data_IF_086744483623
#
_entry.id   IF_086744483623
#
_cell.length_a   1.000
_cell.length_b   1.000
_cell.length_c   1.000
_cell.angle_alpha   90.00
_cell.angle_beta   90.00
_cell.angle_gamma   90.00
#
_symmetry.space_group_name_H-M   'P 1'
#
loop_
_entity.id
_entity.type
_entity.pdbx_description
1 polymer ?
#
# COMPACT_ATOMS: atom_id res chain seq x y z
N UNK A 1 24.45 32.77 -2.01
CA UNK A 1 23.21 31.82 -1.64
C UNK A 1 23.87 30.05 -2.41
N UNK A 2 23.91 29.36 -1.66
CA UNK A 2 24.30 28.14 -1.87
C UNK A 2 23.10 27.31 -1.98
N UNK A 3 22.85 27.10 -3.45
CA UNK A 3 21.86 25.62 -3.25
C UNK A 3 22.33 24.39 -2.67
N UNK A 4 22.05 23.97 -1.83
CA UNK A 4 22.11 22.30 -1.64
C UNK A 4 21.93 21.57 -2.27
N UNK A 5 22.61 21.34 -3.40
CA UNK A 5 21.98 19.88 -3.87
C UNK A 5 22.54 18.43 -2.51
N UNK A 6 21.73 18.11 -2.40
CA UNK A 6 21.66 16.49 -1.45
C UNK A 6 21.33 16.18 -2.35
N UNK A 7 22.71 15.22 -2.84
CA UNK A 7 22.54 13.94 -3.31
C UNK A 7 22.63 13.10 -2.63
N UNK A 8 21.63 12.47 -1.97
CA UNK A 8 21.37 11.20 -1.12
C UNK A 8 21.75 10.13 -2.54
N UNK A 9 23.04 9.55 -1.67
CA UNK A 9 24.01 8.55 -2.26
C UNK A 9 23.29 7.64 -2.76
N UNK A 10 22.90 6.70 -3.82
CA UNK A 10 22.42 5.56 -4.08
C UNK A 10 23.65 4.71 -4.54
N UNK A 11 24.64 4.65 -3.77
CA UNK A 11 26.00 3.70 -4.28
C UNK A 11 25.78 2.24 -3.64
N UNK A 12 25.04 2.03 -3.15
CA UNK A 12 24.34 0.11 -2.66
C UNK A 12 23.43 -0.27 -4.08
N UNK A 13 23.12 0.54 -4.63
CA UNK A 13 22.50 -0.81 -5.87
C UNK A 13 23.30 -0.65 -6.94
N UNK A 14 23.64 -2.20 -6.95
CA UNK A 14 24.18 -2.85 -8.02
C UNK A 14 23.70 -2.22 -9.24
N UNK A 15 24.75 -1.55 -9.92
CA UNK A 15 24.15 -1.06 -11.89
C UNK A 15 24.56 -2.23 -12.72
N UNK A 16 23.34 -2.30 -13.13
CA UNK A 16 22.91 -3.42 -13.89
C UNK A 16 23.03 -2.52 -15.29
N UNK A 17 23.99 -2.66 -15.95
CA UNK A 17 24.43 -2.30 -17.49
C UNK A 17 23.36 -2.82 -18.33
N UNK A 18 22.24 -2.36 -18.67
CA UNK A 18 21.38 -2.94 -19.31
C UNK A 18 21.73 -1.79 -20.82
N UNK A 19 21.87 -2.65 -21.54
CA UNK A 19 23.34 -1.82 -23.30
C UNK A 19 22.28 -1.13 -24.34
N UNK A 20 21.09 -1.23 -23.79
CA UNK A 20 20.01 -0.70 -24.83
C UNK A 20 18.68 0.67 -24.23
N UNK A 21 18.56 0.00 -22.98
CA UNK A 21 17.76 1.14 -22.43
C UNK A 21 18.22 2.39 -21.83
N UNK A 22 17.45 3.13 -21.88
CA UNK A 22 18.20 4.68 -20.72
C UNK A 22 16.87 5.00 -20.03
N UNK A 23 17.17 4.81 -18.45
CA UNK A 23 16.51 4.88 -17.65
C UNK A 23 16.33 6.39 -16.92
N UNK A 24 15.53 6.72 -16.47
CA UNK A 24 15.44 7.91 -15.67
C UNK A 24 14.98 7.33 -14.18
N UNK A 25 15.46 7.78 -12.71
CA UNK A 25 14.84 7.57 -11.35
C UNK A 25 14.82 8.98 -10.80
N UNK A 26 13.11 9.02 -10.57
CA UNK A 26 12.76 10.22 -10.16
C UNK A 26 12.30 9.33 -8.40
N UNK A 27 12.55 10.17 -7.62
CA UNK A 27 11.66 10.18 -6.41
C UNK A 27 10.70 11.22 -5.85
N UNK A 28 9.71 10.71 -6.54
CA UNK A 28 8.20 11.18 -6.32
C UNK A 28 7.60 11.71 -4.60
N UNK A 29 7.99 10.76 -3.88
CA UNK A 29 7.37 11.03 -2.38
C UNK A 29 8.37 10.49 -1.39
N UNK A 30 7.90 10.95 0.13
CA UNK A 30 8.98 10.70 1.28
C UNK A 30 8.45 10.42 1.98
N UNK A 31 8.61 9.34 3.37
CA UNK A 31 8.04 9.41 4.69
C UNK A 31 7.05 8.38 4.67
N UNK A 32 6.73 7.24 3.65
CA UNK A 32 6.09 6.31 3.66
C UNK A 32 6.52 5.04 4.26
N UNK A 33 5.74 4.57 5.16
CA UNK A 33 5.56 3.59 6.36
C UNK A 33 5.65 2.60 5.88
N UNK A 34 6.23 1.40 5.40
CA UNK A 34 6.15 0.21 4.89
C UNK A 34 4.74 -0.01 3.75
N UNK A 35 4.81 0.80 2.89
CA UNK A 35 4.12 1.29 1.58
C UNK A 35 4.46 -0.58 0.96
N UNK A 36 2.92 -0.75 0.35
CA UNK A 36 3.13 -2.55 0.11
C UNK A 36 2.64 -2.25 -1.58
N UNK A 37 1.78 -1.42 -1.62
CA UNK A 37 1.15 -1.62 -3.48
C UNK A 37 0.56 -0.20 -3.49
N UNK A 38 0.74 0.01 -5.18
CA UNK A 38 0.51 1.37 -5.67
C UNK A 38 -0.90 1.24 -7.01
N UNK A 39 -1.36 2.02 -7.31
CA UNK A 39 -2.41 1.96 -8.54
C UNK A 39 -2.39 3.71 -9.15
N UNK A 40 -2.33 3.50 -9.96
CA UNK A 40 -3.01 4.70 -10.61
C UNK A 40 -4.41 4.77 -10.93
N UNK A 41 -4.73 6.62 -10.37
CA UNK A 41 -6.40 6.32 -10.55
C UNK A 41 -6.30 7.38 -11.75
N UNK A 42 -5.40 7.93 -12.16
CA UNK A 42 -5.23 9.02 -13.39
C UNK A 42 -4.02 8.92 -13.62
N UNK A 43 -3.89 10.32 -14.39
CA UNK A 43 -2.32 10.63 -14.92
C UNK A 43 -1.38 10.70 -13.98
N UNK A 44 -1.93 11.60 -13.30
CA UNK A 44 -0.99 12.61 -11.83
C UNK A 44 -1.32 11.87 -10.87
N UNK A 45 -2.09 10.80 -10.47
CA UNK A 45 -2.75 10.41 -8.98
C UNK A 45 -2.38 8.93 -8.81
N UNK A 46 -1.46 8.45 -7.91
CA UNK A 46 -1.42 7.14 -7.64
C UNK A 46 -2.04 7.03 -6.22
N UNK A 47 -2.92 5.79 -5.79
CA UNK A 47 -3.36 5.40 -4.28
C UNK A 47 -2.01 4.28 -4.00
N UNK A 48 -1.69 5.13 -2.92
CA UNK A 48 -0.51 3.83 -2.30
C UNK A 48 -1.19 3.33 -0.56
N UNK A 49 -0.83 2.29 -0.82
CA UNK A 49 -1.17 1.02 0.25
C UNK A 49 0.05 1.47 1.61
N UNK A 50 0.04 1.08 2.51
CA UNK A 50 0.73 0.95 3.90
C UNK A 50 -0.19 -0.59 4.51
N UNK A 51 1.11 -1.28 4.86
CA UNK A 51 1.03 -2.47 5.70
C UNK A 51 -0.39 -2.33 6.84
N UNK A 52 -0.11 -0.79 7.50
CA UNK A 52 -0.47 -0.51 9.03
C UNK A 52 -2.05 0.29 8.37
N UNK A 53 -2.51 0.38 7.55
CA UNK A 53 -3.68 0.08 7.20
C UNK A 53 -4.17 1.69 6.64
N UNK A 54 -2.79 2.51 6.50
CA UNK A 54 -3.35 3.92 5.60
C UNK A 54 -3.02 3.79 4.12
N UNK A 55 -3.82 4.70 4.05
CA UNK A 55 -3.64 4.52 3.01
C UNK A 55 -3.72 6.16 2.07
N UNK A 56 -3.08 6.48 1.21
CA UNK A 56 -2.67 7.92 0.25
C UNK A 56 -3.11 8.06 -1.29
N UNK A 57 -3.30 9.20 -1.34
CA UNK A 57 -3.36 10.09 -2.77
C UNK A 57 -2.05 10.56 -2.74
N UNK A 58 -1.18 10.31 -4.06
CA UNK A 58 -0.36 10.87 -3.71
C UNK A 58 0.04 11.70 -5.57
N UNK A 59 -0.33 12.89 -5.84
CA UNK A 59 0.47 13.47 -6.97
C UNK A 59 1.71 13.30 -7.21
N UNK A 60 1.87 13.18 -8.51
CA UNK A 60 3.27 12.50 -9.26
C UNK A 60 4.07 13.66 -9.79
N UNK A 61 3.45 14.48 -9.95
CA UNK A 61 4.31 15.78 -10.46
C UNK A 61 4.68 16.79 -9.82
N UNK A 62 4.13 16.50 -8.63
CA UNK A 62 4.49 17.52 -6.66
C UNK A 62 5.33 16.64 -5.60
N UNK A 63 4.94 15.72 -5.59
CA UNK A 63 4.79 14.17 -4.76
C UNK A 63 4.14 14.73 -3.53
N UNK A 64 2.88 15.34 -3.86
CA UNK A 64 1.70 15.84 -2.13
C UNK A 64 1.35 14.79 -2.16
N UNK A 65 1.28 14.34 -0.68
CA UNK A 65 0.67 13.49 -0.46
C UNK A 65 -0.07 13.48 0.26
N UNK A 66 -1.56 13.21 0.43
CA UNK A 66 -2.61 13.31 0.77
C UNK A 66 -3.30 11.97 1.44
N UNK A 67 -3.75 12.17 2.93
CA UNK A 67 -4.26 10.56 3.66
C UNK A 67 -5.75 10.77 3.26
N UNK A 68 -6.18 9.36 3.01
CA UNK A 68 -7.34 8.41 2.39
C UNK A 68 -8.13 7.93 3.28
N UNK A 69 -9.39 8.59 4.31
CA UNK A 69 -9.73 7.51 4.95
C UNK A 69 -10.52 6.60 4.34
N UNK A 70 -10.92 5.12 5.08
CA UNK A 70 -11.25 3.85 4.74
C UNK A 70 -12.05 3.36 5.80
N UNK A 71 -12.75 2.42 5.81
CA UNK A 71 -13.30 1.50 6.65
C UNK A 71 -13.19 0.07 6.55
N UNK A 72 -11.68 0.03 5.80
CA UNK A 72 -11.60 -1.51 6.14
C UNK A 72 -10.61 -1.90 7.39
N UNK A 73 -11.19 -2.90 8.06
CA UNK A 73 -11.08 -3.55 8.92
C UNK A 73 -9.73 -4.14 8.85
N UNK A 74 -8.50 -4.23 8.94
CA UNK A 74 -7.90 -5.44 8.64
C UNK A 74 -6.37 -5.63 9.87
N UNK A 75 -6.31 -7.09 10.14
CA UNK A 75 -5.53 -7.60 10.78
C UNK A 75 -3.65 -7.98 10.43
N UNK A 76 -3.19 -8.85 11.51
CA UNK A 76 -1.84 -9.34 11.10
C UNK A 76 -0.74 -8.19 10.82
N UNK A 77 -1.02 -7.08 11.44
CA UNK A 77 0.25 -5.90 11.26
C UNK A 77 0.29 -5.84 12.53
N UNK A 78 1.71 -6.17 13.11
CA UNK A 78 2.03 -5.72 14.69
C UNK A 78 2.87 -4.50 14.55
N UNK A 79 2.71 -3.32 14.81
CA UNK A 79 3.57 -2.24 15.33
C UNK A 79 4.74 -2.70 16.04
N UNK A 80 6.21 -2.91 15.45
CA UNK A 80 7.38 -2.96 15.84
C UNK A 80 7.76 -4.24 15.33
N UNK A 81 6.55 -5.38 14.66
CA UNK A 81 7.31 -6.58 14.44
C UNK A 81 7.65 -6.72 13.06
N UNK A 82 8.56 -5.69 12.57
CA UNK A 82 8.72 -5.57 11.03
C UNK A 82 9.08 -6.85 10.19
N UNK A 83 9.70 -7.67 10.78
CA UNK A 83 10.35 -9.09 10.10
C UNK A 83 9.16 -10.22 9.78
N UNK A 84 8.39 -10.35 10.69
CA UNK A 84 7.44 -11.41 10.44
C UNK A 84 6.17 -11.07 10.60
N UNK A 85 5.62 -10.12 10.32
CA UNK A 85 4.04 -9.34 10.21
C UNK A 85 3.61 -9.89 8.40
N UNK A 86 3.45 -10.37 7.97
CA UNK A 86 2.86 -10.50 6.70
C UNK A 86 1.50 -9.89 6.48
N UNK A 87 0.83 -9.95 6.92
CA UNK A 87 -0.54 -9.50 7.41
C UNK A 87 -0.78 -7.75 7.26
N UNK A 88 -1.64 -7.19 7.09
CA UNK A 88 -2.19 -5.84 6.95
C UNK A 88 -3.33 -5.19 5.78
N UNK A 89 -3.24 -4.45 5.29
CA UNK A 89 -3.59 -3.51 3.94
C UNK A 89 -2.16 -4.13 3.16
N UNK A 90 -3.41 -4.76 2.04
CA UNK A 90 -2.29 -5.02 1.11
C UNK A 90 -2.36 -4.36 0.15
N UNK A 91 -2.74 -5.00 -0.84
CA UNK A 91 -2.99 -4.43 -2.24
C UNK A 91 -3.99 -3.60 -2.65
N UNK A 92 -3.73 -2.65 -3.69
CA UNK A 92 -4.67 -2.17 -4.70
C UNK A 92 -4.90 -1.97 -6.04
N UNK A 93 -6.02 -2.10 -6.57
CA UNK A 93 -5.93 -2.10 -7.84
C UNK A 93 -7.53 -1.06 -8.45
N UNK A 94 -7.04 -0.10 -9.11
CA UNK A 94 -7.97 0.91 -9.81
C UNK A 94 -8.10 -0.03 -11.11
N UNK A 95 -9.60 0.01 -11.23
CA UNK A 95 -10.33 -0.48 -12.16
C UNK A 95 -11.15 0.63 -13.32
N UNK A 96 -10.42 1.31 -14.20
CA UNK A 96 -11.26 2.32 -15.06
C UNK A 96 -11.93 2.14 -15.45
N UNK A 97 -12.80 0.83 -16.05
CA UNK A 97 -14.17 0.54 -16.42
C UNK A 97 -15.49 0.55 -15.92
N UNK A 98 -14.75 0.24 -14.30
CA UNK A 98 -16.27 0.67 -13.05
C UNK A 98 -15.67 1.60 -12.16
N UNK A 99 -14.86 2.10 -12.16
CA UNK A 99 -14.57 3.08 -11.73
C UNK A 99 -14.06 2.85 -9.72
N UNK A 100 -14.13 1.71 -9.82
CA UNK A 100 -13.80 0.83 -8.26
C UNK A 100 -12.34 0.90 -7.74
N UNK A 101 -12.00 1.11 -6.48
CA UNK A 101 -10.81 0.50 -6.25
C UNK A 101 -11.19 -1.06 -5.31
N UNK A 102 -10.40 -1.92 -6.08
CA UNK A 102 -10.13 -3.24 -5.07
C UNK A 102 -9.16 -3.40 -4.31
N UNK A 103 -9.42 -3.61 -3.00
CA UNK A 103 -8.09 -3.74 -1.78
C UNK A 103 -8.44 -5.44 -1.67
N UNK A 104 -6.89 -5.79 -1.33
CA UNK A 104 -6.51 -7.10 -0.92
C UNK A 104 -6.22 -6.82 1.10
N UNK A 105 -6.74 -7.52 1.85
CA UNK A 105 -6.00 -7.01 2.83
C UNK A 105 -6.82 -8.09 3.75
N UNK A 106 -5.14 -8.66 5.41
CA UNK A 106 -5.70 -9.82 6.08
C UNK A 106 -6.92 -9.66 6.53
N UNK A 107 -7.52 -10.86 6.72
CA UNK A 107 -9.00 -10.53 7.70
C UNK A 107 -9.04 -11.32 8.86
N UNK A 108 -9.25 -10.56 10.17
CA UNK A 108 -9.26 -11.65 10.84
C UNK A 108 -10.33 -12.40 11.16
N UNK A 109 -9.56 -13.75 11.24
CA UNK A 109 -9.98 -15.05 10.66
C UNK A 109 -10.88 -15.90 12.12
N UNK A 110 -9.64 -16.49 12.98
CA UNK A 110 -10.21 -17.42 13.78
C UNK A 110 -9.10 -17.67 14.92
N UNK A 111 -9.66 -17.24 15.75
CA UNK A 111 -8.59 -18.15 16.80
C UNK A 111 -8.29 -19.34 17.13
N UNK A 112 -7.64 -20.25 16.71
CA UNK A 112 -7.23 -21.73 17.13
C UNK A 112 -6.30 -21.95 17.97
N UNK A 113 -6.41 -23.17 18.48
CA UNK A 113 -5.45 -24.02 19.25
C UNK A 113 -4.93 -24.72 19.16
N UNK A 114 -3.25 -24.48 19.07
CA UNK A 114 -2.50 -25.66 18.62
C UNK A 114 -1.52 -26.26 20.15
N UNK A 115 -1.57 -27.16 20.39
CA UNK A 115 -0.52 -28.06 21.08
C UNK A 115 -1.27 -27.08 22.84
N UNK A 116 -2.48 -26.45 23.03
CA UNK A 116 -2.84 -26.05 23.96
C UNK A 116 -2.94 -24.45 23.88
N UNK A 117 -1.90 -24.04 22.66
CA UNK A 117 -1.45 -22.62 23.11
C UNK A 117 -2.57 -21.92 22.17
N UNK A 118 -3.11 -20.91 22.17
CA UNK A 118 -3.53 -19.63 21.07
C UNK A 118 -3.14 -19.36 20.08
N UNK A 119 -3.77 -20.08 18.88
CA UNK A 119 -2.66 -19.29 17.84
C UNK A 119 -3.93 -18.03 16.98
N UNK A 120 -3.35 -16.80 16.29
CA UNK A 120 -4.27 -16.15 16.00
C UNK A 120 -3.93 -16.47 14.14
N UNK A 121 -4.99 -16.85 12.95
CA UNK A 121 -5.10 -16.89 12.00
C UNK A 121 -5.47 -16.06 11.08
N UNK A 122 -5.46 -15.51 10.03
CA UNK A 122 -5.60 -14.50 9.12
C UNK A 122 -5.84 -15.15 7.91
N UNK A 123 -6.85 -15.01 7.09
CA UNK A 123 -7.12 -15.08 6.17
C UNK A 123 -7.34 -13.83 5.02
N UNK A 124 -6.94 -13.97 3.56
CA UNK A 124 -7.09 -12.88 2.47
C UNK A 124 -8.38 -12.74 2.10
N UNK A 125 -8.59 -11.43 2.49
CA UNK A 125 -9.82 -10.85 1.94
C UNK A 125 -9.90 -9.94 1.07
N UNK A 126 -10.76 -9.79 0.17
CA UNK A 126 -10.80 -8.99 -1.17
C UNK A 126 -12.23 -7.53 -0.85
N UNK A 127 -12.27 -6.83 -1.00
CA UNK A 127 -13.20 -5.62 -0.50
C UNK A 127 -13.02 -4.52 -2.05
N UNK A 128 -13.84 -3.58 -2.51
CA UNK A 128 -13.80 -2.78 -3.21
C UNK A 128 -14.94 -1.38 -2.49
N UNK A 129 -14.38 -0.57 -2.66
CA UNK A 129 -14.97 0.90 -2.89
C UNK A 129 -14.39 2.27 -3.94
N UNK A 130 -15.01 3.20 -3.77
CA UNK A 130 -15.07 4.35 -4.22
C UNK A 130 -14.34 5.45 -3.85
N UNK A 131 -13.42 5.82 -4.66
CA UNK A 131 -12.93 7.37 -3.90
C UNK A 131 -13.98 8.59 -4.10
N UNK A 132 -14.37 8.92 -3.04
CA UNK A 132 -15.09 10.67 -2.86
C UNK A 132 -14.33 11.48 -2.17
N UNK A 133 -13.47 12.76 -2.77
CA UNK A 133 -12.70 13.52 -1.87
C UNK A 133 -11.30 12.83 -1.48
N UNK A 134 -11.68 12.63 0.16
CA UNK A 134 -10.54 12.41 0.99
C UNK A 134 -11.01 10.74 1.33
N UNK A 135 -12.05 10.23 1.18
CA UNK A 135 -12.57 8.99 1.85
C UNK A 135 -12.93 8.15 0.41
N UNK A 136 -12.79 6.11 0.78
CA UNK A 136 -13.49 5.33 0.28
C UNK A 136 -14.69 5.56 0.93
N UNK A 137 -15.72 5.13 -0.16
CA UNK A 137 -17.11 4.70 -0.01
C UNK A 137 -17.98 3.95 -0.23
N UNK A 138 -18.94 3.64 0.20
CA UNK A 138 -19.43 1.88 -0.85
C UNK A 138 -18.65 0.76 -0.24
N UNK A 139 -17.88 0.71 0.94
CA UNK A 139 -16.89 -0.25 1.12
C UNK A 139 -17.71 -1.98 1.22
N UNK A 140 -17.42 -2.63 0.17
CA UNK A 140 -18.30 -3.83 0.02
C UNK A 140 -17.29 -4.88 -0.12
N UNK A 141 -17.14 -6.06 1.21
CA UNK A 141 -16.23 -7.19 0.77
C UNK A 141 -16.71 -8.22 -0.15
N UNK A 142 -15.74 -8.41 -0.75
CA UNK A 142 -16.43 -9.41 -1.79
C UNK A 142 -16.08 -10.84 -1.71
N UNK A 143 -14.91 -11.05 -0.70
CA UNK A 143 -14.63 -12.45 -0.44
C UNK A 143 -13.89 -12.26 0.80
N UNK A 144 -13.96 -13.48 1.51
CA UNK A 144 -13.42 -13.68 2.23
C UNK A 144 -12.46 -15.14 2.18
N UNK A 145 -11.56 -15.38 2.12
CA UNK A 145 -11.01 -16.98 1.94
C UNK A 145 -11.06 -17.86 3.01
N UNK A 146 -11.16 -19.05 3.34
CA UNK A 146 -11.36 -19.82 4.61
C UNK A 146 -9.99 -20.63 4.70
#
# INVERSE_FOLDING_TARGET
MSTANSEENFSNYKKYSLTKTKFKLDKISKELNHPWALTFIDDKHLIVTEKNGRLFRINVDTGSKESIKHAIEHAGYEKGSIAYSQGGLLDAYFNNQDGYIYFTYSHDFKETHIDGKPRKSWSTAIAKGKLSGDQIIGLEILLIAE
#
